data_IF_311043353269
#
_entry.id   IF_311043353269
#
_cell.length_a   1.000
_cell.length_b   1.000
_cell.length_c   1.000
_cell.angle_alpha   90.00
_cell.angle_beta   90.00
_cell.angle_gamma   90.00
#
_symmetry.space_group_name_H-M   'P 1'
#
loop_
_entity.id
_entity.type
_entity.pdbx_description
1 polymer ?
#
# COMPACT_ATOMS: atom_id res chain seq x y z
N UNK A 1 -5.57 -13.78 -0.30
CA UNK A 1 -6.24 -13.21 -1.68
C UNK A 1 -5.82 -14.25 -2.95
N UNK A 2 -6.48 -14.38 -3.53
CA UNK A 2 -6.19 -15.13 -5.35
C UNK A 2 -6.23 -13.44 -5.85
N UNK A 3 -4.70 -13.87 -6.37
CA UNK A 3 -3.81 -12.37 -6.98
C UNK A 3 -3.91 -12.40 -8.75
N UNK A 4 -4.58 -11.68 -9.74
CA UNK A 4 -4.39 -12.17 -10.73
C UNK A 4 -3.23 -12.63 -11.44
N UNK A 5 -2.52 -13.48 -12.22
CA UNK A 5 -1.68 -13.37 -12.93
C UNK A 5 -0.35 -14.66 -12.30
N UNK A 6 -0.87 -14.67 -10.67
CA UNK A 6 -0.03 -15.41 -9.95
C UNK A 6 0.03 -16.80 -10.02
N UNK A 7 1.02 -17.86 -10.25
CA UNK A 7 0.67 -19.11 -9.98
C UNK A 7 0.79 -20.07 -8.78
N UNK A 8 1.40 -19.19 -7.91
CA UNK A 8 1.26 -19.90 -6.68
C UNK A 8 0.32 -18.64 -5.78
N UNK A 9 0.02 -19.48 -4.86
CA UNK A 9 -0.79 -19.00 -3.82
C UNK A 9 -0.77 -19.10 -2.79
N UNK A 10 -0.59 -18.53 -1.43
CA UNK A 10 -0.36 -19.41 -0.02
C UNK A 10 -1.71 -20.07 0.29
N UNK A 11 -1.59 -21.76 -0.02
CA UNK A 11 -3.00 -22.74 0.52
C UNK A 11 -3.02 -23.09 1.83
N UNK A 12 -3.83 -22.95 2.57
CA UNK A 12 -4.12 -23.13 3.94
C UNK A 12 -4.80 -24.64 3.66
N UNK A 13 -4.72 -25.88 4.69
CA UNK A 13 -5.85 -27.01 4.95
C UNK A 13 -6.71 -26.81 5.11
N UNK A 14 -8.30 -27.78 4.49
CA UNK A 14 -9.43 -27.01 4.84
C UNK A 14 -9.56 -27.29 6.18
N UNK A 15 -8.77 -27.50 7.16
CA UNK A 15 -8.77 -27.15 8.71
C UNK A 15 -7.72 -26.40 9.30
N UNK A 16 -7.33 -25.31 8.84
CA UNK A 16 -6.36 -24.23 9.02
C UNK A 16 -6.83 -23.20 9.23
N UNK A 17 -6.12 -22.23 10.25
CA UNK A 17 -7.25 -20.93 10.12
C UNK A 17 -5.24 -20.12 10.59
N UNK A 18 -4.93 -19.07 9.71
CA UNK A 18 -3.71 -18.32 10.09
C UNK A 18 -3.98 -16.84 10.29
N UNK A 19 -3.77 -16.72 11.62
CA UNK A 19 -4.22 -15.33 12.26
C UNK A 19 -3.21 -14.34 12.05
N UNK A 20 -3.30 -12.78 11.84
CA UNK A 20 -2.88 -12.12 11.51
C UNK A 20 -1.98 -11.74 10.46
N UNK A 21 -2.77 -12.35 9.19
CA UNK A 21 -2.16 -12.16 7.57
C UNK A 21 -1.88 -10.75 7.94
N UNK A 22 -1.45 -9.91 6.57
CA UNK A 22 -0.99 -9.20 5.95
C UNK A 22 -2.27 -8.89 5.08
N UNK A 23 -2.30 -7.43 4.24
CA UNK A 23 -3.26 -7.40 3.28
C UNK A 23 -3.26 -7.71 1.98
N UNK A 24 -1.74 -8.16 1.92
CA UNK A 24 -1.13 -8.24 0.67
C UNK A 24 -0.46 -10.09 0.53
N UNK A 25 -1.06 -10.37 1.47
CA UNK A 25 -0.72 -12.27 1.43
C UNK A 25 0.59 -12.52 2.45
N UNK A 26 0.89 -11.41 3.33
CA UNK A 26 2.05 -11.25 4.40
C UNK A 26 1.88 -12.80 5.22
N UNK A 27 2.65 -13.15 5.02
CA UNK A 27 2.50 -14.80 6.70
C UNK A 27 1.87 -14.33 7.61
N UNK A 28 1.34 -15.09 8.02
CA UNK A 28 0.67 -14.57 9.53
C UNK A 28 1.31 -14.57 10.94
N UNK A 29 0.85 -13.97 12.00
CA UNK A 29 1.53 -14.13 13.24
C UNK A 29 1.55 -15.24 13.91
N UNK A 30 0.26 -16.44 13.68
CA UNK A 30 0.28 -17.78 13.75
C UNK A 30 -0.66 -18.83 12.95
N UNK A 31 -0.38 -20.17 12.36
CA UNK A 31 -0.87 -20.84 12.20
C UNK A 31 -1.95 -21.54 13.23
N UNK A 32 -3.27 -22.06 12.71
CA UNK A 32 -3.50 -23.16 13.79
C UNK A 32 -3.96 -24.03 12.83
N UNK A 33 -4.05 -25.25 13.30
CA UNK A 33 -4.18 -26.64 12.86
C UNK A 33 -4.56 -28.02 14.02
N UNK A 34 -6.01 -28.14 14.53
CA UNK A 34 -7.22 -28.08 13.73
C UNK A 34 -7.77 -26.86 13.85
N UNK A 35 -8.56 -26.23 13.14
CA UNK A 35 -8.79 -25.31 12.52
C UNK A 35 -9.64 -24.83 14.28
N UNK A 36 -10.07 -23.29 15.27
CA UNK A 36 -10.42 -23.40 16.33
C UNK A 36 -11.99 -23.21 15.70
N UNK A 37 -13.31 -23.16 17.21
CA UNK A 37 -14.35 -22.44 16.53
C UNK A 37 -14.03 -21.18 16.63
N UNK A 38 -15.47 -20.45 16.39
CA UNK A 38 -15.28 -19.18 15.57
C UNK A 38 -15.33 -18.26 17.17
N UNK A 39 -15.96 -18.75 18.06
CA UNK A 39 -16.01 -17.84 19.28
C UNK A 39 -14.59 -18.58 20.26
N UNK A 40 -13.90 -19.56 19.64
CA UNK A 40 -12.14 -19.38 20.34
C UNK A 40 -11.63 -18.64 19.77
N UNK A 41 -11.84 -18.25 18.20
CA UNK A 41 -10.65 -17.81 17.22
C UNK A 41 -11.02 -16.03 18.09
N UNK A 42 -12.09 -15.82 17.83
CA UNK A 42 -12.25 -14.33 18.54
C UNK A 42 -11.82 -14.07 19.76
N UNK A 43 -11.73 -14.76 20.57
CA UNK A 43 -11.12 -14.63 22.24
C UNK A 43 -9.74 -14.88 22.19
N UNK A 44 -9.04 -15.63 21.13
CA UNK A 44 -7.44 -15.56 20.65
C UNK A 44 -7.19 -14.40 20.40
N UNK A 45 -8.25 -13.83 19.71
CA UNK A 45 -7.46 -12.20 19.33
C UNK A 45 -7.98 -11.17 20.31
N UNK A 46 -8.94 -11.27 20.90
CA UNK A 46 -9.17 -10.42 21.59
C UNK A 46 -8.06 -10.17 22.74
N UNK A 47 -8.47 -11.98 23.52
CA UNK A 47 -7.37 -11.55 25.29
C UNK A 47 -6.06 -10.89 24.86
N UNK A 48 -5.31 -10.95 23.75
CA UNK A 48 -4.17 -10.38 23.94
C UNK A 48 -3.91 -8.98 23.58
N UNK A 49 -5.40 -8.43 23.03
CA UNK A 49 -5.57 -7.10 22.69
C UNK A 49 -5.93 -5.88 23.60
N UNK A 50 -6.52 -6.51 24.72
CA UNK A 50 -7.77 -6.19 25.38
C UNK A 50 -6.80 -6.53 26.91
N UNK A 51 -5.63 -7.23 27.05
CA UNK A 51 -4.80 -6.91 28.07
C UNK A 51 -5.36 -8.24 29.20
N UNK A 52 -5.48 -8.79 28.74
CA UNK A 52 -5.71 -10.43 29.82
C UNK A 52 -3.73 -10.57 29.82
N UNK A 53 -3.74 -11.43 31.30
CA UNK A 53 -2.26 -12.24 31.39
C UNK A 53 -1.25 -12.43 30.24
N UNK A 54 -0.43 -11.97 29.99
CA UNK A 54 0.49 -12.19 28.93
C UNK A 54 0.47 -11.77 27.72
N UNK A 55 -0.18 -10.33 27.57
CA UNK A 55 0.16 -9.72 26.32
C UNK A 55 1.60 -8.81 26.34
N UNK A 56 1.70 -8.14 25.21
CA UNK A 56 2.96 -7.17 25.20
C UNK A 56 3.00 -6.12 26.39
N UNK A 57 3.71 -5.30 27.00
CA UNK A 57 3.68 -4.25 27.73
C UNK A 57 2.70 -3.15 27.07
N UNK A 58 2.79 -2.69 26.18
CA UNK A 58 2.53 -1.71 25.34
C UNK A 58 0.74 -2.18 25.04
N UNK A 59 0.66 -3.02 24.89
CA UNK A 59 -1.11 -3.14 24.72
C UNK A 59 -1.61 -2.67 25.25
N UNK A 60 -1.57 -2.94 26.83
CA UNK A 60 -2.16 -2.36 28.21
C UNK A 60 -2.51 -1.35 27.78
N UNK A 61 -1.57 -0.30 27.45
CA UNK A 61 -1.97 1.10 27.21
C UNK A 61 -2.48 1.92 26.68
N UNK A 62 -3.70 0.91 25.67
CA UNK A 62 -4.68 1.48 25.03
C UNK A 62 -5.89 1.70 25.63
N UNK A 63 -6.36 1.07 26.61
CA UNK A 63 -7.87 0.65 26.39
C UNK A 63 -7.80 0.75 28.58
N UNK A 64 -8.47 1.86 28.91
CA UNK A 64 -8.95 2.72 30.21
C UNK A 64 -10.36 1.77 30.61
N UNK A 65 -11.02 1.70 31.99
CA UNK A 65 -11.89 1.40 32.14
C UNK A 65 -12.72 2.13 31.91
N UNK A 66 -14.21 2.49 31.34
CA UNK A 66 -14.65 3.82 30.81
C UNK A 66 -14.03 4.62 29.91
N UNK A 67 -13.26 4.21 29.17
CA UNK A 67 -13.44 5.06 27.68
C UNK A 67 -14.59 4.51 26.40
N UNK A 68 -14.86 5.28 25.79
CA UNK A 68 -15.53 5.32 24.83
C UNK A 68 -15.06 4.46 23.80
N UNK A 69 -15.89 3.48 23.31
CA UNK A 69 -15.17 2.33 22.19
C UNK A 69 -15.92 2.27 21.25
N UNK A 70 -15.11 1.87 20.04
CA UNK A 70 -15.51 1.93 18.37
C UNK A 70 -15.12 0.66 18.01
N UNK A 71 -16.12 -0.23 17.86
CA UNK A 71 -15.59 -1.44 17.02
C UNK A 71 -16.02 -1.29 15.57
N UNK A 72 -14.63 -1.21 14.85
CA UNK A 72 -14.60 -1.55 13.24
C UNK A 72 -14.15 -3.04 12.76
N UNK A 73 -15.22 -4.09 12.06
CA UNK A 73 -15.26 -5.01 11.75
C UNK A 73 -15.08 -5.22 10.49
N UNK A 74 -13.36 -5.50 10.07
CA UNK A 74 -13.20 -4.88 8.74
C UNK A 74 -13.27 -6.44 7.57
N UNK A 75 -14.04 -6.44 6.50
CA UNK A 75 -14.20 -7.61 5.65
C UNK A 75 -13.02 -7.28 5.02
N UNK A 76 -11.80 -8.41 4.63
CA UNK A 76 -10.71 -8.12 3.11
C UNK A 76 -11.34 -8.88 2.60
N UNK A 77 -12.85 -9.49 2.08
CA UNK A 77 -13.65 -9.24 0.99
C UNK A 77 -13.61 -11.28 0.31
N UNK A 78 -13.33 -12.12 1.82
CA UNK A 78 -13.76 -13.03 1.00
C UNK A 78 -14.88 -13.89 2.42
N UNK A 79 -15.42 -12.86 3.24
CA UNK A 79 -16.57 -13.69 4.20
C UNK A 79 -17.80 -12.81 3.37
N UNK A 80 -18.91 -13.88 3.89
CA UNK A 80 -20.37 -13.42 3.48
C UNK A 80 -20.87 -12.52 4.56
N UNK A 81 -22.10 -11.38 3.76
CA UNK A 81 -22.76 -10.67 4.91
C UNK A 81 -23.45 -11.16 6.23
N UNK A 82 -23.63 -13.03 5.88
CA UNK A 82 -24.40 -13.40 6.79
C UNK A 82 -23.62 -13.44 8.05
N UNK A 83 -22.12 -14.22 7.79
CA UNK A 83 -21.18 -14.50 8.56
C UNK A 83 -20.49 -13.20 9.35
N UNK A 84 -20.88 -12.19 8.31
CA UNK A 84 -19.71 -10.51 8.98
C UNK A 84 -21.24 -10.31 10.22
N UNK A 85 -22.33 -10.85 10.16
CA UNK A 85 -23.45 -10.47 11.30
C UNK A 85 -23.36 -11.30 12.54
N UNK A 86 -22.70 -12.73 12.02
CA UNK A 86 -22.25 -14.17 13.43
C UNK A 86 -21.28 -13.50 14.03
N UNK A 87 -20.34 -13.35 13.07
CA UNK A 87 -18.99 -12.73 14.04
C UNK A 87 -19.08 -11.22 14.62
N UNK A 88 -20.10 -10.28 14.01
CA UNK A 88 -20.09 -9.80 15.13
C UNK A 88 -21.11 -9.57 15.85
N UNK A 89 -21.94 -10.14 15.96
CA UNK A 89 -22.82 -10.79 17.74
C UNK A 89 -21.87 -10.87 18.62
N UNK A 90 -20.96 -12.62 18.00
CA UNK A 90 -20.06 -13.07 18.95
C UNK A 90 -18.70 -12.14 19.27
N UNK A 91 -18.36 -11.08 18.89
CA UNK A 91 -17.44 -10.01 19.05
C UNK A 91 -18.22 -9.38 20.22
N UNK A 92 -19.05 -8.88 20.59
CA UNK A 92 -20.22 -8.18 20.60
C UNK A 92 -20.51 -8.77 22.18
N UNK A 93 -20.98 -9.93 22.19
CA UNK A 93 -21.10 -10.73 23.33
C UNK A 93 -20.19 -10.52 24.16
N UNK A 94 -19.02 -11.66 23.47
CA UNK A 94 -17.47 -11.33 24.04
C UNK A 94 -16.63 -9.86 24.91
N UNK A 95 -17.12 -9.19 24.17
CA UNK A 95 -16.63 -7.34 24.79
C UNK A 95 -17.40 -6.99 25.70
N UNK A 96 -19.21 -7.30 25.88
CA UNK A 96 -19.88 -7.15 26.93
C UNK A 96 -19.68 -8.33 28.00
N UNK A 97 -19.43 -9.25 27.94
CA UNK A 97 -19.35 -10.19 28.59
C UNK A 97 -18.02 -10.68 29.67
N UNK A 98 -16.67 -10.62 28.84
CA UNK A 98 -15.49 -11.13 29.23
C UNK A 98 -14.69 -9.77 29.80
N UNK A 99 -15.57 -8.64 28.97
CA UNK A 99 -14.39 -7.08 29.02
C UNK A 99 -15.33 -5.95 29.64
N UNK A 100 -16.58 -5.80 29.78
CA UNK A 100 -17.55 -5.02 30.20
C UNK A 100 -17.43 -3.72 29.41
N UNK A 101 -17.28 -4.03 28.08
CA UNK A 101 -17.04 -3.02 26.97
C UNK A 101 -18.25 -3.52 25.76
N UNK A 102 -18.69 -1.94 25.90
CA UNK A 102 -19.78 -2.12 25.10
C UNK A 102 -19.89 -1.07 24.17
N UNK A 103 -19.48 -1.13 22.55
CA UNK A 103 -18.71 -0.36 21.44
C UNK A 103 -20.11 0.65 20.99
N UNK A 104 -20.08 1.94 21.14
CA UNK A 104 -20.52 2.61 21.22
C UNK A 104 -21.96 2.96 21.82
N UNK A 105 -21.77 2.63 23.26
CA UNK A 105 -22.92 2.66 23.89
C UNK A 105 -23.34 4.36 24.09
N UNK A 106 -22.26 5.11 24.32
CA UNK A 106 -22.45 5.96 24.75
C UNK A 106 -22.29 7.19 23.77
N UNK A 107 -21.93 6.98 22.48
CA UNK A 107 -21.56 7.91 21.24
C UNK A 107 -22.56 9.01 21.29
N UNK A 108 -21.81 9.53 21.51
CA UNK A 108 -22.20 10.90 21.04
C UNK A 108 -22.38 11.57 19.78
N UNK A 109 -21.89 10.86 18.56
CA UNK A 109 -21.53 11.02 17.36
C UNK A 109 -22.35 10.33 16.38
N UNK A 110 -23.17 10.60 15.45
CA UNK A 110 -24.11 9.86 14.73
C UNK A 110 -23.55 9.02 13.66
N UNK A 111 -23.69 8.00 12.95
CA UNK A 111 -23.30 7.21 11.71
C UNK A 111 -22.53 8.03 10.70
N UNK A 112 -23.03 9.19 10.46
CA UNK A 112 -22.89 10.11 9.16
C UNK A 112 -21.30 10.90 9.70
N UNK A 113 -21.51 11.02 11.17
CA UNK A 113 -20.43 11.74 11.84
C UNK A 113 -18.85 10.77 12.04
N UNK A 114 -20.00 9.47 12.52
CA UNK A 114 -18.61 8.29 12.54
C UNK A 114 -18.08 7.94 10.54
N UNK A 115 -18.77 8.11 9.91
CA UNK A 115 -18.16 8.12 8.78
C UNK A 115 -17.14 9.22 7.79
N UNK A 116 -17.85 10.31 8.33
CA UNK A 116 -17.27 11.29 7.92
C UNK A 116 -15.86 11.78 8.71
N UNK A 117 -15.69 11.07 9.59
CA UNK A 117 -14.20 10.62 10.36
C UNK A 117 -13.25 9.58 9.58
N UNK A 118 -13.71 8.83 9.56
CA UNK A 118 -12.99 8.07 8.14
C UNK A 118 -12.73 8.62 7.36
N UNK A 119 -13.36 9.59 6.30
CA UNK A 119 -13.16 10.12 4.98
C UNK A 119 -12.56 11.10 5.69
N UNK A 120 -11.97 11.27 6.64
CA UNK A 120 -11.03 13.12 7.01
C UNK A 120 -9.06 12.89 6.17
N UNK A 121 -9.48 13.58 5.24
CA UNK A 121 -7.88 13.65 4.28
C UNK A 121 -7.04 13.13 5.44
N UNK A 122 -6.23 12.46 5.06
CA UNK A 122 -5.23 12.24 5.76
C UNK A 122 -4.13 12.72 4.90
N UNK A 123 -2.67 13.14 5.62
CA UNK A 123 -1.57 13.63 4.85
C UNK A 123 -0.69 12.11 4.47
N UNK A 124 -1.25 11.11 4.55
CA UNK A 124 -0.61 9.97 4.48
C UNK A 124 -1.99 8.72 3.72
N UNK A 125 -1.85 8.99 2.19
CA UNK A 125 -2.60 8.75 1.60
C UNK A 125 -2.32 7.45 0.30
N UNK A 126 -3.06 6.02 1.05
CA UNK A 126 -3.43 5.41 -0.56
C UNK A 126 -4.48 6.27 -0.99
N UNK A 127 -4.72 6.98 -1.76
CA UNK A 127 -5.73 7.86 -3.05
C UNK A 127 -6.63 6.70 -3.43
N UNK A 128 -7.56 6.19 -2.66
CA UNK A 128 -8.47 5.44 -2.91
C UNK A 128 -9.40 6.23 -3.79
N UNK A 129 -9.22 6.12 -4.77
CA UNK A 129 -10.11 6.74 -6.41
C UNK A 129 -11.50 6.36 -6.31
N UNK A 130 -11.98 6.22 -4.30
CA UNK A 130 -13.55 5.22 -4.28
C UNK A 130 -14.33 6.80 -4.34
N UNK A 131 -14.31 7.36 -4.91
CA UNK A 131 -14.70 8.51 -5.13
C UNK A 131 -16.36 8.78 -4.06
N UNK A 132 -16.66 9.34 -2.95
CA UNK A 132 -17.48 9.65 -2.26
C UNK A 132 -19.21 9.65 -2.98
N UNK A 133 -19.73 8.86 -2.73
CA UNK A 133 -20.85 8.16 -3.67
C UNK A 133 -22.24 8.53 -2.79
N UNK A 134 -22.20 10.34 -2.64
CA UNK A 134 -23.10 10.80 -1.90
C UNK A 134 -24.68 11.47 -2.46
N UNK A 135 -24.24 11.68 -4.01
CA UNK A 135 -25.11 11.26 -4.91
C UNK A 135 -25.21 10.36 -6.08
N UNK A 136 -26.06 9.55 -6.01
CA UNK A 136 -25.96 7.84 -7.21
C UNK A 136 -25.24 8.98 -8.89
N UNK A 137 -24.47 9.71 -9.21
CA UNK A 137 -23.89 9.96 -10.42
C UNK A 137 -24.29 9.59 -11.75
N UNK A 138 -24.94 9.49 -12.31
CA UNK A 138 -25.43 8.71 -13.90
C UNK A 138 -23.92 8.19 -14.43
N UNK A 139 -23.80 7.39 -14.70
CA UNK A 139 -22.19 6.22 -15.04
C UNK A 139 -21.35 7.06 -15.84
N UNK A 140 -21.99 8.26 -16.74
CA UNK A 140 -20.99 8.69 -17.59
C UNK A 140 -20.23 10.28 -16.65
N UNK A 141 -21.26 10.44 -15.09
CA UNK A 141 -20.75 11.69 -14.85
C UNK A 141 -19.88 10.89 -13.76
N UNK A 142 -19.52 9.65 -13.68
CA UNK A 142 -18.71 8.97 -12.45
C UNK A 142 -17.35 8.63 -13.25
N UNK A 143 -17.46 8.93 -14.96
CA UNK A 143 -15.69 8.70 -15.46
C UNK A 143 -15.06 10.24 -15.12
N UNK A 144 -14.41 10.56 -14.44
CA UNK A 144 -13.63 11.44 -14.19
C UNK A 144 -12.79 11.21 -15.55
N UNK A 145 -12.66 12.41 -16.39
CA UNK A 145 -11.76 12.16 -17.60
C UNK A 145 -10.16 12.79 -16.88
N UNK A 146 -9.34 12.03 -17.29
CA UNK A 146 -7.90 12.83 -15.86
C UNK A 146 -7.55 14.18 -17.11
N UNK A 147 -6.83 14.78 -16.20
CA UNK A 147 -6.37 16.30 -16.26
C UNK A 147 -5.42 15.66 -17.38
N UNK A 148 -5.43 16.60 -17.99
CA UNK A 148 -4.40 16.56 -19.32
C UNK A 148 -2.84 16.45 -18.77
N UNK A 149 -2.25 15.30 -18.72
CA UNK A 149 -0.81 15.28 -18.38
C UNK A 149 -0.30 16.99 -18.54
N UNK A 150 0.62 17.58 -18.55
CA UNK A 150 1.22 18.87 -18.71
C UNK A 150 2.57 18.07 -19.64
N UNK A 151 2.49 18.99 -20.67
CA UNK A 151 3.41 18.41 -22.08
C UNK A 151 4.89 18.68 -21.39
N UNK A 152 5.70 17.37 -20.92
CA UNK A 152 7.21 17.69 -20.62
C UNK A 152 7.85 18.60 -21.69
N UNK A 153 8.65 19.18 -20.51
CA UNK A 153 8.96 21.15 -21.35
C UNK A 153 10.11 20.10 -21.78
N UNK A 154 11.12 20.82 -23.22
CA UNK A 154 11.80 20.65 -23.95
C UNK A 154 13.73 20.14 -22.53
N UNK A 155 14.23 18.99 -22.87
CA UNK A 155 15.39 18.82 -22.44
C UNK A 155 16.51 20.58 -22.50
N UNK A 156 16.54 21.61 -21.35
CA UNK A 156 17.32 22.49 -21.47
C UNK A 156 18.97 22.40 -21.55
N UNK A 157 19.49 22.57 -22.65
CA UNK A 157 21.32 22.31 -22.58
C UNK A 157 21.95 22.50 -21.94
N UNK A 158 21.64 23.33 -20.78
CA UNK A 158 22.32 24.02 -20.22
C UNK A 158 22.81 23.20 -18.36
N UNK A 159 21.43 22.81 -18.24
CA UNK A 159 21.64 21.83 -17.26
C UNK A 159 21.32 20.04 -17.55
N UNK A 160 22.21 19.73 -18.84
CA UNK A 160 21.94 18.20 -19.16
C UNK A 160 23.67 17.78 -18.90
N UNK A 161 23.04 16.95 -17.88
CA UNK A 161 24.88 16.26 -17.76
C UNK A 161 25.21 15.31 -18.91
N UNK A 162 26.35 15.11 -19.73
CA UNK A 162 26.63 14.76 -20.99
C UNK A 162 27.81 13.49 -20.86
N UNK A 163 27.30 12.52 -21.34
CA UNK A 163 28.37 10.76 -20.84
C UNK A 163 28.70 10.84 -22.35
N UNK A 164 29.89 10.01 -22.37
CA UNK A 164 30.03 9.07 -23.29
C UNK A 164 28.69 7.98 -23.66
N UNK A 165 28.60 7.85 -24.94
CA UNK A 165 27.69 6.76 -25.19
C UNK A 165 28.01 5.38 -25.07
N UNK A 166 29.18 5.00 -24.66
CA UNK A 166 29.48 3.87 -24.64
C UNK A 166 29.49 3.56 -23.34
N UNK A 167 30.18 4.38 -22.98
CA UNK A 167 30.02 4.29 -21.13
C UNK A 167 28.69 4.16 -21.17
N UNK A 168 28.08 5.15 -21.30
CA UNK A 168 26.14 5.24 -20.50
C UNK A 168 25.35 4.19 -20.80
N UNK A 169 25.98 3.38 -22.14
CA UNK A 169 24.94 1.94 -22.41
C UNK A 169 25.64 0.63 -21.91
N UNK A 170 26.50 0.71 -21.92
CA UNK A 170 27.07 -0.54 -20.91
C UNK A 170 26.70 -0.24 -19.02
N UNK A 171 26.78 0.74 -18.97
CA UNK A 171 26.20 1.09 -17.28
C UNK A 171 24.76 0.49 -17.13
N UNK A 172 24.02 1.30 -18.01
CA UNK A 172 22.61 0.85 -18.09
C UNK A 172 22.06 -0.98 -18.10
N UNK A 173 23.22 -0.86 -19.50
CA UNK A 173 22.78 -2.70 -19.78
C UNK A 173 23.29 -3.15 -18.83
N UNK A 174 24.68 -3.31 -17.70
CA UNK A 174 24.85 -3.77 -17.32
C UNK A 174 23.97 -3.63 -15.59
N UNK A 175 23.46 -2.92 -15.07
CA UNK A 175 22.67 -2.32 -14.31
C UNK A 175 21.19 -3.29 -14.61
N UNK A 176 20.69 -3.22 -15.57
CA UNK A 176 19.61 -4.14 -16.05
C UNK A 176 20.13 -5.61 -15.94
N UNK A 177 21.31 -5.94 -16.42
CA UNK A 177 21.65 -7.52 -16.37
C UNK A 177 21.72 -7.73 -14.97
N UNK A 178 22.20 -7.21 -13.94
CA UNK A 178 22.07 -7.18 -12.54
C UNK A 178 21.29 -7.57 -12.30
N UNK A 179 19.86 -6.51 -12.14
CA UNK A 179 18.58 -6.92 -11.43
C UNK A 179 18.05 -8.03 -12.24
N UNK A 180 18.63 -8.66 -13.15
CA UNK A 180 17.47 -9.57 -13.94
C UNK A 180 18.15 -10.77 -13.27
N UNK A 181 19.02 -10.69 -13.24
CA UNK A 181 20.13 -11.84 -12.38
C UNK A 181 19.73 -11.79 -10.91
N UNK A 182 19.69 -10.49 -9.89
CA UNK A 182 19.02 -10.18 -8.65
C UNK A 182 17.45 -10.96 -8.40
N UNK A 183 16.53 -10.97 -9.66
CA UNK A 183 15.61 -11.66 -9.38
C UNK A 183 14.97 -12.70 -8.61
N UNK A 184 15.72 -13.52 -8.60
CA UNK A 184 15.07 -15.15 -7.40
C UNK A 184 15.44 -14.19 -6.14
N UNK A 185 16.38 -13.66 -5.83
CA UNK A 185 16.56 -13.43 -4.45
C UNK A 185 15.46 -12.60 -3.61
N UNK A 186 15.36 -11.18 -4.93
CA UNK A 186 14.54 -10.63 -4.45
C UNK A 186 12.88 -10.71 -4.35
N UNK A 187 12.65 -11.48 -5.20
CA UNK A 187 11.44 -12.53 -5.11
C UNK A 187 11.23 -13.64 -4.02
N UNK A 188 12.13 -14.06 -3.43
CA UNK A 188 11.99 -14.57 -2.45
C UNK A 188 12.45 -13.86 -1.57
N UNK A 189 13.02 -12.15 -1.00
CA UNK A 189 13.04 -11.43 0.06
C UNK A 189 11.56 -10.49 0.15
N UNK A 190 10.75 -10.51 -0.65
CA UNK A 190 9.74 -10.04 -1.05
C UNK A 190 8.59 -10.97 -0.14
N UNK A 191 8.54 -12.07 -0.71
CA UNK A 191 7.93 -13.34 -0.55
C UNK A 191 7.79 -13.23 1.34
N UNK A 192 9.06 -13.38 1.85
CA UNK A 192 8.88 -13.06 3.22
C UNK A 192 7.82 -11.95 3.88
N UNK A 193 8.24 -11.10 3.07
CA UNK A 193 7.91 -9.46 4.27
C UNK A 193 6.37 -8.92 3.02
N UNK A 194 6.15 -9.62 2.00
CA UNK A 194 5.57 -8.89 1.28
C UNK A 194 4.55 -9.48 0.29
N UNK A 195 4.22 -9.17 -1.17
CA UNK A 195 3.47 -10.21 -1.79
C UNK A 195 4.19 -11.17 -3.31
N UNK A 196 5.85 -10.80 -3.01
CA UNK A 196 6.66 -11.73 -3.78
C UNK A 196 6.41 -11.32 -5.59
N UNK A 197 5.80 -10.54 -5.84
CA UNK A 197 6.19 -9.62 -7.00
C UNK A 197 7.61 -8.81 -7.33
N UNK A 198 7.96 -8.39 -6.16
CA UNK A 198 8.86 -7.37 -6.41
C UNK A 198 10.24 -8.02 -7.68
N UNK A 199 10.76 -9.25 -7.47
CA UNK A 199 11.94 -9.28 -8.63
C UNK A 199 11.11 -9.63 -10.09
N UNK A 200 10.19 -9.76 -9.91
CA UNK A 200 9.24 -10.11 -11.68
C UNK A 200 8.91 -8.21 -11.96
N UNK A 201 8.12 -7.48 -10.98
CA UNK A 201 8.04 -6.64 -11.15
C UNK A 201 9.89 -5.39 -11.98
N UNK A 202 10.76 -5.33 -11.10
CA UNK A 202 12.41 -4.98 -11.25
C UNK A 202 12.59 -5.45 -13.13
N UNK A 203 12.25 -7.00 -12.93
CA UNK A 203 13.10 -7.65 -14.42
C UNK A 203 11.91 -7.43 -15.02
N UNK A 204 11.09 -6.60 -15.53
CA UNK A 204 9.99 -6.22 -16.49
C UNK A 204 10.47 -4.87 -16.80
N UNK A 205 10.69 -4.21 -15.91
CA UNK A 205 11.38 -2.76 -16.23
C UNK A 205 12.72 -2.47 -16.69
N UNK A 206 13.83 -3.76 -16.14
CA UNK A 206 15.27 -3.84 -16.63
C UNK A 206 15.17 -3.98 -18.30
N UNK A 207 14.02 -5.49 -18.30
CA UNK A 207 13.87 -5.78 -19.92
C UNK A 207 13.13 -4.48 -20.72
N UNK A 208 12.69 -3.82 -20.32
CA UNK A 208 11.92 -2.69 -20.97
C UNK A 208 12.91 -1.53 -20.98
N UNK A 209 13.71 -1.57 -20.31
CA UNK A 209 14.83 -0.78 -20.65
C UNK A 209 16.04 -1.11 -21.80
N UNK A 210 16.40 -2.14 -21.09
CA UNK A 210 17.31 -2.77 -22.76
C UNK A 210 16.27 -2.42 -23.32
N UNK A 211 15.15 -2.71 -23.45
CA UNK A 211 14.33 -2.92 -25.47
C UNK A 211 14.41 -1.65 -26.05
N UNK A 212 14.29 -0.48 -24.65
CA UNK A 212 14.53 1.34 -24.89
C UNK A 212 16.20 1.34 -25.55
N UNK A 213 16.79 1.11 -25.02
CA UNK A 213 18.61 0.90 -25.38
C UNK A 213 18.64 0.71 -27.09
N UNK A 214 18.01 -0.54 -27.03
CA UNK A 214 18.01 -1.24 -28.42
C UNK A 214 17.05 -0.59 -29.89
N UNK A 215 15.95 -0.09 -29.40
CA UNK A 215 14.96 0.62 -30.20
C UNK A 215 14.80 2.25 -30.57
N UNK A 216 15.37 2.87 -29.20
CA UNK A 216 15.33 3.99 -29.54
C UNK A 216 16.09 5.04 -29.22
N UNK A 217 17.35 3.93 -29.17
CA UNK A 217 18.88 4.66 -28.97
C UNK A 217 19.32 5.61 -28.20
N UNK A 218 18.84 5.09 -27.09
CA UNK A 218 18.51 6.22 -26.03
C UNK A 218 20.25 6.62 -25.42
N UNK A 219 20.78 5.85 -24.99
CA UNK A 219 21.92 6.05 -24.53
C UNK A 219 23.28 6.74 -25.86
N UNK A 220 22.80 6.89 -27.22
CA UNK A 220 23.23 7.89 -28.15
C UNK A 220 22.82 9.43 -28.12
N UNK A 221 21.96 9.72 -27.08
CA UNK A 221 21.56 11.05 -27.12
C UNK A 221 22.77 11.58 -26.34
N UNK A 222 23.34 10.90 -25.37
CA UNK A 222 24.38 11.11 -24.54
C UNK A 222 23.45 11.77 -23.25
N UNK A 223 22.68 12.48 -22.69
CA UNK A 223 21.84 13.07 -22.46
C UNK A 223 21.48 11.92 -21.21
N UNK A 224 21.66 12.77 -20.08
CA UNK A 224 21.29 11.85 -18.67
C UNK A 224 20.05 11.73 -18.42
N UNK A 225 19.27 13.38 -18.47
CA UNK A 225 18.27 14.18 -18.25
C UNK A 225 17.28 13.11 -19.26
N UNK A 226 17.73 12.54 -20.73
CA UNK A 226 16.43 12.04 -21.34
C UNK A 226 16.32 10.41 -21.13
N UNK A 227 17.32 9.94 -20.52
CA UNK A 227 17.88 8.60 -20.04
C UNK A 227 16.67 8.67 -18.79
N UNK A 228 16.72 9.65 -18.00
CA UNK A 228 16.10 9.33 -16.92
C UNK A 228 14.44 9.62 -17.29
N UNK A 229 14.22 10.42 -18.14
CA UNK A 229 13.27 10.39 -18.79
C UNK A 229 12.29 9.52 -19.24
N UNK A 230 13.08 8.43 -20.12
CA UNK A 230 12.69 7.49 -20.85
C UNK A 230 12.71 6.07 -19.24
N UNK A 231 13.59 6.13 -18.47
CA UNK A 231 13.26 5.39 -17.08
C UNK A 231 11.80 5.81 -16.45
N UNK A 232 11.72 7.12 -16.03
CA UNK A 232 10.51 7.79 -15.02
C UNK A 232 9.28 6.49 -16.43
N UNK A 233 9.26 6.83 -17.50
CA UNK A 233 8.52 6.51 -18.24
C UNK A 233 7.76 4.97 -18.43
N UNK A 234 8.91 4.41 -18.16
CA UNK A 234 9.21 2.83 -18.34
C UNK A 234 8.56 2.20 -17.14
N UNK A 235 8.82 3.27 -15.88
CA UNK A 235 8.92 2.95 -14.14
C UNK A 235 7.06 3.02 -14.40
N UNK A 236 6.70 4.07 -14.80
CA UNK A 236 5.54 5.06 -14.90
C UNK A 236 4.48 3.64 -15.50
N UNK A 237 4.61 3.55 -16.78
CA UNK A 237 3.90 2.80 -17.40
C UNK A 237 3.79 1.30 -17.43
N UNK A 238 5.26 0.46 -17.47
CA UNK A 238 5.60 -0.75 -17.01
C UNK A 238 5.70 -1.31 -15.69
N UNK A 239 5.68 -1.09 -14.79
CA UNK A 239 6.03 -1.60 -13.71
C UNK A 239 4.76 -0.83 -12.84
N UNK A 240 4.30 -2.11 -12.10
CA UNK A 240 2.81 -2.46 -11.43
C UNK A 240 3.56 -1.72 -9.78
N UNK A 241 2.05 -1.55 -9.49
CA UNK A 241 1.56 -0.99 -7.97
C UNK A 241 2.66 0.17 -7.48
N UNK A 242 2.97 -0.20 -6.25
CA UNK A 242 3.26 1.35 -5.41
C UNK A 242 5.08 1.74 -6.16
N UNK A 243 5.67 0.71 -6.91
CA UNK A 243 6.91 0.83 -7.20
C UNK A 243 6.93 1.92 -8.89
N UNK A 244 5.58 1.09 -9.30
CA UNK A 244 5.43 2.04 -10.39
C UNK A 244 4.53 2.97 -10.41
N UNK A 245 4.23 3.68 -9.59
CA UNK A 245 3.22 4.76 -9.06
C UNK A 245 3.91 5.73 -9.31
N UNK A 246 4.42 6.47 -10.95
CA UNK A 246 5.53 7.12 -10.85
C UNK A 246 4.78 8.92 -11.30
N UNK A 247 3.06 8.89 -10.76
CA UNK A 247 2.45 9.92 -11.19
C UNK A 247 2.34 11.29 -10.35
N UNK A 248 3.51 10.85 -8.87
CA UNK A 248 3.93 12.07 -8.24
C UNK A 248 5.22 12.66 -8.35
N UNK A 249 6.04 11.75 -8.70
CA UNK A 249 7.43 12.35 -8.76
C UNK A 249 7.63 13.86 -9.12
N UNK A 250 6.74 14.38 -10.28
CA UNK A 250 6.85 15.55 -11.00
C UNK A 250 6.41 16.84 -10.17
N UNK A 251 5.45 16.45 -8.72
CA UNK A 251 4.87 17.64 -8.01
C UNK A 251 6.27 18.18 -6.73
N UNK A 252 6.79 17.08 -6.66
CA UNK A 252 8.52 18.10 -5.87
C UNK A 252 9.18 18.54 -6.06
N UNK A 253 9.50 18.84 -7.06
CA UNK A 253 10.59 19.73 -7.95
C UNK A 253 10.38 21.12 -7.68
N UNK A 254 8.84 21.47 -7.19
CA UNK A 254 8.36 22.85 -7.94
C UNK A 254 8.48 23.39 -6.00
N UNK A 255 9.13 22.77 -4.99
CA UNK A 255 9.19 23.96 -3.78
C UNK A 255 9.94 23.59 -2.89
N UNK A 256 11.39 24.01 -3.92
CA UNK A 256 12.86 24.82 -3.31
C UNK A 256 12.25 26.27 -3.35
N UNK A 257 11.69 26.86 -3.00
CA UNK A 257 11.73 27.86 -2.29
C UNK A 257 12.59 28.30 -0.92
N UNK A 258 13.57 29.09 -1.62
CA UNK A 258 14.45 29.55 -0.24
C UNK A 258 14.10 30.50 0.67
N UNK A 259 14.35 29.77 1.73
CA UNK A 259 14.08 30.49 3.27
C UNK A 259 14.70 32.08 3.09
N UNK A 260 13.72 32.95 2.57
CA UNK A 260 14.18 34.16 3.34
C UNK A 260 13.89 34.05 4.88
N UNK A 261 15.42 34.06 5.47
CA UNK A 261 15.98 34.67 6.85
C UNK A 261 15.43 36.56 7.23
N UNK A 262 14.32 36.32 7.49
CA UNK A 262 13.78 37.94 8.40
C UNK A 262 13.56 37.18 9.99
N UNK A 263 14.42 37.62 10.83
CA UNK A 263 14.24 37.32 12.41
C UNK A 263 13.03 38.14 12.93
N UNK A 264 12.45 37.06 13.60
CA UNK A 264 11.16 38.00 14.37
C UNK A 264 11.93 37.97 15.30
N UNK A 265 12.44 39.59 16.30
CA UNK A 265 12.94 39.75 17.26
C UNK A 265 11.96 40.97 17.79
N UNK A 266 11.17 40.76 19.00
CA UNK A 266 11.36 41.26 20.20
C UNK A 266 9.80 41.29 21.00
N UNK A 267 10.44 41.00 22.36
CA UNK A 267 9.27 41.63 23.27
C UNK A 267 7.97 42.53 22.80
#
# INVERSE_FOLDING_TARGET
CHVPGRAEHAVLADDEVEIGTGPHNEPGYKRLSPAPSAEGLVKMITDPLLGREGSEPWLHQIFNMGDETMLLISNFGGISPLEMGALTDEVLEQLASSWGIEPAQNCAYTAEEIKAFADVKTTTSWESMAGSQGPRRRRREQLVSPPQEPKRAAVEPTGDLRLDAAALDKMLRGACEALVQAKPDLTRWDTLMGDGDCGETLKKGATSLLAALDQKGIAASRSVVTVLREVEDIVGSKMGGTLGGGGSWASCSSHFATPSRTACAKT
#
